data_IF_231725175781
#
_entry.id   IF_231725175781
#
_cell.length_a   1.000
_cell.length_b   1.000
_cell.length_c   1.000
_cell.angle_alpha   90.00
_cell.angle_beta   90.00
_cell.angle_gamma   90.00
#
_symmetry.space_group_name_H-M   'P 1'
#
loop_
_entity.id
_entity.type
_entity.pdbx_description
1 polymer ?
#
# COMPACT_ATOMS: atom_id res chain seq x y z
N UNK A 1 4.50 -11.36 -10.02
CA UNK A 1 3.24 -10.29 -10.32
C UNK A 1 4.04 -8.75 -10.61
N UNK A 2 4.43 -8.46 -9.43
CA UNK A 2 4.83 -7.04 -9.78
C UNK A 2 5.63 -6.37 -10.21
N UNK A 3 6.85 -7.52 -10.57
CA UNK A 3 7.67 -7.51 -11.56
C UNK A 3 7.36 -7.47 -13.27
N UNK A 4 6.70 -8.07 -13.25
CA UNK A 4 5.53 -8.01 -14.89
C UNK A 4 5.52 -6.89 -15.18
N UNK A 5 4.80 -5.75 -14.48
CA UNK A 5 4.18 -4.66 -14.27
C UNK A 5 4.95 -3.55 -14.39
N UNK A 6 6.02 -3.67 -13.72
CA UNK A 6 7.36 -3.06 -13.06
C UNK A 6 8.12 -3.46 -13.44
N UNK A 7 8.88 -3.85 -14.50
CA UNK A 7 9.82 -4.22 -14.70
C UNK A 7 11.76 -4.16 -14.13
N UNK A 8 11.27 -3.10 -13.36
CA UNK A 8 12.26 -3.01 -12.89
C UNK A 8 12.63 -3.01 -11.22
N UNK A 9 11.46 -4.09 -11.20
CA UNK A 9 11.11 -4.45 -9.50
C UNK A 9 11.36 -6.11 -9.85
N UNK A 10 11.62 -6.09 -11.06
CA UNK A 10 11.55 -8.28 -11.02
C UNK A 10 13.03 -8.52 -10.48
N UNK A 11 12.47 -9.54 -9.81
CA UNK A 11 12.93 -10.77 -8.55
C UNK A 11 13.36 -9.86 -7.37
N UNK A 12 13.24 -8.72 -7.04
CA UNK A 12 13.43 -7.93 -6.16
C UNK A 12 12.83 -7.97 -5.36
N UNK A 13 10.76 -8.47 -5.30
CA UNK A 13 10.14 -8.43 -4.42
C UNK A 13 9.70 -9.99 -3.83
N UNK A 14 9.11 -10.36 -2.83
CA UNK A 14 8.77 -11.81 -3.16
C UNK A 14 7.89 -11.49 -1.75
N UNK A 15 6.83 -12.36 -1.04
CA UNK A 15 5.49 -12.58 0.05
C UNK A 15 5.45 -13.46 0.36
N UNK A 16 4.50 -13.08 1.43
CA UNK A 16 3.85 -14.56 1.53
C UNK A 16 2.47 -14.01 2.53
N UNK A 17 1.49 -15.20 2.63
CA UNK A 17 0.30 -14.07 3.00
C UNK A 17 0.02 -15.51 4.13
N UNK A 18 -0.76 -14.85 5.49
CA UNK A 18 -1.76 -15.45 6.26
C UNK A 18 -3.27 -14.93 6.11
N UNK A 19 -3.48 -16.39 6.31
CA UNK A 19 -5.20 -16.01 6.59
C UNK A 19 -5.88 -16.37 8.03
N UNK A 20 -6.77 -15.06 7.86
CA UNK A 20 -7.32 -14.98 9.84
C UNK A 20 -9.10 -15.29 9.32
N UNK A 21 -9.17 -15.38 10.40
CA UNK A 21 -10.98 -15.01 10.15
C UNK A 21 -12.02 -13.94 10.44
N UNK A 22 -11.22 -13.19 9.17
CA UNK A 22 -12.37 -12.06 8.74
C UNK A 22 -12.79 -12.21 7.20
N UNK A 23 -14.15 -11.58 7.44
CA UNK A 23 -15.29 -12.32 6.43
C UNK A 23 -14.71 -11.57 5.06
N UNK A 24 -14.32 -10.24 4.97
CA UNK A 24 -13.93 -9.28 3.88
C UNK A 24 -12.53 -8.64 4.54
N UNK A 25 -12.27 -7.93 3.55
CA UNK A 25 -11.08 -6.71 3.83
C UNK A 25 -9.61 -8.01 4.01
N UNK A 26 -8.32 -7.14 3.85
CA UNK A 26 -6.65 -7.58 3.50
C UNK A 26 -6.07 -6.28 3.89
N UNK A 27 -5.01 -6.57 4.21
CA UNK A 27 -4.00 -5.99 4.45
C UNK A 27 -2.54 -6.38 3.61
N UNK A 28 -2.05 -5.27 3.54
CA UNK A 28 -0.58 -5.52 2.57
C UNK A 28 0.61 -4.56 3.69
N UNK A 29 1.38 -5.52 4.49
CA UNK A 29 2.71 -4.87 5.32
C UNK A 29 3.61 -5.00 4.40
N UNK A 30 4.50 -4.12 3.45
CA UNK A 30 5.31 -3.62 2.86
C UNK A 30 6.33 -3.34 3.45
N UNK A 31 7.67 -4.26 3.77
CA UNK A 31 9.01 -3.52 4.23
C UNK A 31 9.57 -3.83 3.15
N UNK A 32 10.43 -2.82 2.80
CA UNK A 32 11.84 -2.86 1.88
C UNK A 32 12.96 -1.54 1.88
N UNK A 33 13.48 -1.71 1.61
CA UNK A 33 15.17 -1.05 1.57
C UNK A 33 14.87 0.07 0.04
N UNK A 34 14.76 1.59 1.28
CA UNK A 34 15.30 2.34 -0.20
C UNK A 34 16.08 2.75 -0.39
N UNK A 35 16.59 2.92 -2.13
CA UNK A 35 17.61 3.73 -2.37
C UNK A 35 18.21 4.61 -1.57
N UNK A 36 17.28 5.70 -1.61
CA UNK A 36 17.69 6.98 -1.22
C UNK A 36 17.00 6.70 0.63
N UNK A 37 17.70 7.31 1.48
CA UNK A 37 17.45 7.21 2.96
C UNK A 37 15.91 8.45 2.85
N UNK A 38 14.84 8.18 3.29
CA UNK A 38 13.88 9.04 3.48
C UNK A 38 13.23 8.52 4.99
N UNK A 39 13.03 9.61 5.54
CA UNK A 39 12.17 10.23 6.82
C UNK A 39 10.51 9.12 6.62
N UNK A 40 10.23 9.18 7.40
CA UNK A 40 8.76 8.56 7.69
C UNK A 40 7.45 9.48 6.97
N UNK A 41 7.83 10.55 7.69
CA UNK A 41 7.09 11.89 6.96
C UNK A 41 7.30 11.87 5.94
N UNK A 42 8.54 11.87 4.94
CA UNK A 42 8.73 12.07 3.66
C UNK A 42 8.08 11.06 2.67
N UNK A 43 7.65 9.72 3.11
CA UNK A 43 7.15 8.72 3.03
C UNK A 43 5.40 9.06 2.66
N UNK A 44 5.10 8.96 4.26
CA UNK A 44 3.42 9.39 4.02
C UNK A 44 2.76 10.63 3.15
N UNK A 45 4.16 11.79 3.26
CA UNK A 45 3.95 12.84 2.30
C UNK A 45 3.52 12.75 0.79
N UNK A 46 4.50 11.65 0.17
CA UNK A 46 4.76 11.19 -0.59
C UNK A 46 3.44 10.09 -1.45
N UNK A 47 3.26 9.41 -0.46
CA UNK A 47 2.46 8.84 -0.66
C UNK A 47 0.32 9.69 -0.76
N UNK A 48 0.35 10.58 0.29
CA UNK A 48 -0.67 11.09 0.66
C UNK A 48 -0.69 12.24 -0.82
N UNK A 49 0.28 12.84 -1.26
CA UNK A 49 0.32 13.78 -2.58
C UNK A 49 -0.06 12.64 -3.93
N UNK A 50 -0.24 11.54 -3.76
CA UNK A 50 0.28 10.59 -4.82
C UNK A 50 -1.23 10.42 -4.73
N UNK A 51 -2.19 10.00 -3.83
CA UNK A 51 -3.39 9.74 -3.44
C UNK A 51 -4.54 10.89 -4.14
N UNK A 52 -3.91 11.70 -3.94
CA UNK A 52 -5.08 13.26 -4.20
C UNK A 52 -4.45 13.49 -5.91
N UNK A 53 -3.15 13.06 -6.32
CA UNK A 53 -2.77 13.30 -7.73
C UNK A 53 -2.51 12.64 -8.81
N UNK A 54 -2.33 11.87 -8.77
CA UNK A 54 -1.66 11.22 -9.80
C UNK A 54 -2.60 9.30 -10.37
N UNK A 55 -2.71 8.88 -8.65
CA UNK A 55 -3.33 7.95 -8.39
C UNK A 55 -4.93 8.40 -7.85
N UNK A 56 -5.32 9.46 -7.85
CA UNK A 56 -6.94 9.59 -7.68
C UNK A 56 -7.66 8.33 -7.90
N UNK A 57 -8.43 8.31 -6.46
CA UNK A 57 -9.10 6.89 -7.45
C UNK A 57 -8.86 5.87 -7.52
N UNK A 58 -8.03 5.12 -7.18
CA UNK A 58 -6.83 4.01 -7.20
C UNK A 58 -6.43 4.08 -6.03
N UNK A 59 -5.85 5.21 -5.27
CA UNK A 59 -4.90 4.56 -3.87
C UNK A 59 -5.65 6.10 -2.96
N UNK A 60 -5.79 5.81 -1.80
CA UNK A 60 -6.69 6.42 -0.73
C UNK A 60 -5.51 6.34 0.20
N UNK A 61 -5.73 7.29 1.09
CA UNK A 61 -4.72 7.92 2.57
C UNK A 61 -5.54 7.91 2.96
N UNK A 62 -5.79 7.74 4.48
CA UNK A 62 -6.01 8.00 5.89
C UNK A 62 -5.57 8.51 7.08
N UNK A 63 -5.49 9.24 7.67
CA UNK A 63 -5.08 9.27 9.20
C UNK A 63 -5.68 8.71 10.48
N UNK A 64 -7.12 8.84 10.37
CA UNK A 64 -7.96 8.05 11.08
C UNK A 64 -7.47 6.37 11.73
N UNK A 65 -8.33 6.45 13.15
CA UNK A 65 -7.82 5.00 13.59
C UNK A 65 -9.04 4.27 13.30
N UNK A 66 -8.81 3.41 11.67
CA UNK A 66 -9.44 2.86 11.77
C UNK A 66 -9.32 1.26 11.33
N UNK A 67 -10.58 0.17 11.47
CA UNK A 67 -10.56 -1.34 11.23
C UNK A 67 -10.64 -1.84 10.38
N UNK A 68 -10.56 -2.76 10.08
CA UNK A 68 -11.18 -3.89 9.12
C UNK A 68 -11.71 -3.70 8.27
N UNK A 69 -13.19 -3.63 8.96
CA UNK A 69 -14.90 -2.79 8.66
C UNK A 69 -15.07 -2.05 7.97
N UNK A 70 -14.43 -0.69 8.16
CA UNK A 70 -14.39 0.19 7.63
C UNK A 70 -14.08 0.79 6.61
N UNK A 71 -13.46 -0.48 5.55
CA UNK A 71 -13.01 -0.33 4.45
C UNK A 71 -14.00 -1.07 3.51
N UNK A 72 -14.90 -2.02 3.91
CA UNK A 72 -15.73 -2.75 3.54
C UNK A 72 -16.72 -1.76 2.43
N UNK A 73 -16.49 -2.40 1.20
CA UNK A 73 -17.44 -1.36 0.26
C UNK A 73 -16.67 -0.51 -0.65
N UNK A 74 -15.36 0.10 0.01
CA UNK A 74 -14.43 0.39 -0.56
C UNK A 74 -14.53 0.30 -2.00
N UNK A 75 -14.02 1.18 -2.87
CA UNK A 75 -14.09 1.18 -4.87
C UNK A 75 -12.73 1.21 -4.90
N UNK A 76 -12.04 2.04 -4.04
CA UNK A 76 -10.53 2.56 -4.34
C UNK A 76 -9.44 1.35 -4.42
#
# INVERSE_FOLDING_TARGET
AVGKVLPTLNGKLTGMAFRVPTVDVSVVDLTVRLEKAASYDQIKAAIKEASEGELKGILGFTNDDVVSTDFVGDSR
#
